data_IF_719326358029
#
_entry.id   IF_719326358029
#
_cell.length_a   1.000
_cell.length_b   1.000
_cell.length_c   1.000
_cell.angle_alpha   90.00
_cell.angle_beta   90.00
_cell.angle_gamma   90.00
#
_symmetry.space_group_name_H-M   'P 1'
#
loop_
_entity.id
_entity.type
_entity.pdbx_description
1 polymer ?
#
# COMPACT_ATOMS: atom_id res chain seq x y z
N UNK A 1 44.06 6.60 12.58
CA UNK A 1 44.19 6.78 14.07
C UNK A 1 44.96 6.02 14.62
N UNK A 2 46.33 6.53 15.63
CA UNK A 2 47.54 6.18 16.25
C UNK A 2 46.85 5.05 17.56
N UNK A 3 47.47 3.98 17.52
CA UNK A 3 47.27 3.14 18.31
C UNK A 3 47.40 4.01 20.25
N UNK A 4 48.25 4.63 20.45
CA UNK A 4 48.01 5.65 21.32
C UNK A 4 46.90 6.13 21.44
N UNK A 5 45.63 6.30 20.88
CA UNK A 5 44.70 7.43 20.86
C UNK A 5 43.79 6.43 21.63
N UNK A 6 43.65 5.13 21.75
CA UNK A 6 42.80 3.99 22.51
C UNK A 6 42.59 4.43 23.56
N UNK A 7 43.36 4.50 24.34
CA UNK A 7 42.89 4.75 25.67
C UNK A 7 42.07 5.66 26.03
N UNK A 8 42.22 6.91 25.82
CA UNK A 8 41.60 7.85 25.89
C UNK A 8 39.96 8.31 24.79
N UNK A 9 39.90 7.28 24.06
CA UNK A 9 38.60 6.95 23.12
C UNK A 9 37.64 6.01 23.73
N UNK A 10 38.43 5.11 24.95
CA UNK A 10 37.86 4.12 25.88
C UNK A 10 37.12 4.68 26.66
N UNK A 11 38.06 5.94 27.61
CA UNK A 11 37.41 6.61 28.93
C UNK A 11 36.91 7.78 28.52
N UNK A 12 36.33 7.81 27.49
CA UNK A 12 35.20 8.85 26.99
C UNK A 12 33.87 8.33 26.71
N UNK A 13 33.94 6.57 26.51
CA UNK A 13 32.70 6.24 26.35
C UNK A 13 32.34 5.48 27.89
N UNK A 14 33.25 5.34 28.82
CA UNK A 14 33.10 4.77 29.88
C UNK A 14 32.87 6.49 30.92
N UNK A 15 32.19 7.33 30.49
CA UNK A 15 32.04 8.30 31.06
C UNK A 15 30.93 9.28 30.70
N UNK A 16 30.37 8.52 29.40
CA UNK A 16 29.16 9.20 29.35
C UNK A 16 28.31 8.51 29.85
N UNK A 17 27.27 8.02 30.66
CA UNK A 17 26.23 7.97 30.88
C UNK A 17 25.03 7.80 30.32
N UNK A 18 24.28 6.86 30.10
CA UNK A 18 23.21 6.82 29.35
C UNK A 18 22.10 8.04 29.76
N UNK A 19 22.17 9.46 29.31
CA UNK A 19 21.03 10.11 29.42
C UNK A 19 20.75 10.24 27.79
N UNK A 20 19.25 9.63 27.46
CA UNK A 20 18.64 9.87 26.03
C UNK A 20 18.26 8.24 25.77
N UNK A 21 17.84 7.49 25.94
CA UNK A 21 17.45 6.27 25.44
C UNK A 21 16.54 5.63 26.48
N UNK A 22 14.78 6.23 26.38
CA UNK A 22 14.16 5.20 26.91
C UNK A 22 12.63 6.06 26.58
N UNK A 23 12.55 5.58 25.28
CA UNK A 23 11.42 4.83 24.62
C UNK A 23 11.54 3.78 23.91
N UNK A 24 10.91 2.51 23.73
CA UNK A 24 10.99 1.57 23.33
C UNK A 24 12.12 1.06 24.02
N UNK A 25 12.39 0.07 25.00
CA UNK A 25 12.46 -1.76 24.71
C UNK A 25 12.09 -1.73 26.57
N UNK A 26 11.03 -2.25 27.28
CA UNK A 26 10.97 -3.54 27.83
C UNK A 26 10.39 -4.77 27.25
N UNK A 27 10.88 -5.87 27.25
CA UNK A 27 10.60 -6.99 27.06
C UNK A 27 11.13 -8.12 28.27
N UNK A 28 11.32 -7.34 29.11
CA UNK A 28 12.07 -8.21 30.47
C UNK A 28 11.00 -9.30 30.89
N UNK A 29 9.50 -9.13 30.26
CA UNK A 29 8.44 -10.21 30.77
C UNK A 29 8.73 -11.27 30.27
N UNK A 30 9.49 -11.36 29.10
CA UNK A 30 9.57 -12.79 28.12
C UNK A 30 10.82 -13.69 29.14
N UNK A 31 11.37 -12.78 29.81
CA UNK A 31 12.45 -13.83 30.38
C UNK A 31 12.27 -14.96 31.49
N UNK A 32 11.26 -15.00 32.08
CA UNK A 32 10.37 -15.88 33.56
C UNK A 32 9.62 -16.82 33.37
N UNK A 33 9.74 -17.02 31.98
CA UNK A 33 9.00 -18.73 31.30
C UNK A 33 10.20 -19.83 31.23
N UNK A 34 10.62 -20.55 31.86
CA UNK A 34 10.81 -21.71 31.80
C UNK A 34 10.12 -22.69 31.23
N UNK A 35 10.92 -23.39 29.96
CA UNK A 35 10.21 -24.50 29.18
C UNK A 35 10.90 -25.68 30.38
N UNK A 36 9.79 -26.79 29.98
CA UNK A 36 10.00 -28.48 30.94
C UNK A 36 11.11 -28.73 29.24
N UNK A 37 12.14 -29.27 29.13
CA UNK A 37 12.26 -30.15 28.16
C UNK A 37 12.07 -31.20 27.99
N UNK A 38 11.35 -31.16 26.94
CA UNK A 38 11.14 -32.59 26.02
C UNK A 38 10.78 -32.59 24.35
N UNK A 39 12.47 -32.65 23.92
CA UNK A 39 12.14 -32.48 22.18
C UNK A 39 11.63 -33.93 21.56
N UNK A 40 10.85 -33.63 20.81
CA UNK A 40 10.41 -35.45 20.23
C UNK A 40 11.71 -35.79 18.71
N UNK A 41 11.43 -36.74 18.52
CA UNK A 41 12.82 -37.36 17.53
C UNK A 41 12.36 -37.28 16.23
N UNK A 42 13.38 -36.67 15.57
CA UNK A 42 13.28 -36.66 14.04
C UNK A 42 12.81 -37.56 13.15
N UNK A 43 12.08 -37.30 11.79
CA UNK A 43 11.57 -38.49 11.10
C UNK A 43 12.89 -38.88 9.78
N UNK A 44 13.11 -40.16 9.71
CA UNK A 44 14.15 -40.47 8.52
C UNK A 44 13.86 -39.90 7.27
N UNK A 45 14.86 -40.14 6.48
CA UNK A 45 15.33 -39.74 5.49
C UNK A 45 14.97 -40.69 3.94
N UNK A 46 13.99 -40.45 3.27
CA UNK A 46 13.57 -40.95 1.54
C UNK A 46 14.47 -40.66 0.83
N UNK A 47 14.76 -41.52 0.16
CA UNK A 47 15.97 -41.29 -0.64
C UNK A 47 15.30 -41.47 -2.38
N UNK A 48 15.67 -40.45 -3.40
CA UNK A 48 15.45 -40.63 -4.52
C UNK A 48 15.49 -42.17 -4.91
N UNK A 49 14.97 -42.75 -5.80
CA UNK A 49 14.88 -43.83 -6.96
C UNK A 49 14.25 -43.21 -8.26
N UNK A 50 14.90 -43.04 -9.44
CA UNK A 50 14.54 -42.58 -10.54
C UNK A 50 14.22 -44.15 -11.28
N UNK A 51 13.01 -44.13 -11.87
CA UNK A 51 12.58 -45.04 -13.07
C UNK A 51 11.93 -44.55 -14.36
N UNK A 52 13.17 -45.02 -15.35
CA UNK A 52 12.53 -45.00 -16.74
C UNK A 52 11.79 -45.44 -17.51
N UNK A 53 10.61 -44.92 -18.40
CA UNK A 53 10.31 -45.52 -19.37
C UNK A 53 10.38 -45.24 -20.61
N UNK A 54 10.59 -45.95 -21.28
CA UNK A 54 11.35 -46.00 -22.86
C UNK A 54 9.79 -44.95 -23.61
N UNK A 55 10.72 -44.13 -24.35
CA UNK A 55 10.05 -43.57 -25.79
C UNK A 55 10.32 -44.52 -26.51
N UNK A 56 9.44 -45.11 -27.77
CA UNK A 56 9.51 -45.47 -29.14
C UNK A 56 8.31 -44.66 -29.85
N UNK A 57 9.07 -44.54 -31.70
CA UNK A 57 9.20 -43.37 -32.64
C UNK A 57 8.03 -43.02 -33.23
N UNK A 58 8.17 -41.73 -33.69
CA UNK A 58 7.52 -41.09 -34.50
C UNK A 58 6.33 -40.46 -34.45
N UNK A 59 6.13 -39.24 -35.01
CA UNK A 59 5.53 -38.48 -36.10
C UNK A 59 5.55 -36.66 -35.71
N UNK A 60 6.03 -35.79 -36.14
CA UNK A 60 6.07 -34.28 -36.57
C UNK A 60 4.32 -34.03 -36.08
N UNK A 61 3.73 -32.92 -36.21
CA UNK A 61 3.07 -32.37 -35.78
C UNK A 61 2.70 -31.02 -36.81
N UNK A 62 1.89 -30.97 -38.28
CA UNK A 62 2.08 -30.30 -39.42
C UNK A 62 0.38 -29.48 -39.20
N UNK A 63 0.93 -28.43 -39.14
CA UNK A 63 -0.56 -27.67 -39.11
C UNK A 63 -1.81 -27.96 -40.19
N UNK A 64 -2.96 -27.75 -39.16
CA UNK A 64 -3.87 -27.45 -40.33
C UNK A 64 -5.33 -26.99 -39.41
N UNK A 65 -5.45 -25.70 -39.53
CA UNK A 65 -6.44 -25.12 -38.92
C UNK A 65 -8.03 -25.37 -39.17
N UNK A 66 -8.62 -25.88 -38.44
CA UNK A 66 -10.50 -26.45 -38.73
C UNK A 66 -11.23 -25.24 -38.58
N UNK A 67 -11.53 -24.81 -39.96
CA UNK A 67 -13.33 -23.99 -40.05
C UNK A 67 -14.06 -25.49 -40.01
N UNK A 68 -15.23 -24.50 -38.88
CA UNK A 68 -16.47 -25.09 -38.70
C UNK A 68 -17.33 -23.52 -38.32
N UNK A 69 -17.78 -23.10 -40.24
CA UNK A 69 -19.62 -23.45 -40.57
C UNK A 69 -20.25 -22.39 -39.50
N UNK A 70 -21.19 -21.21 -40.46
CA UNK A 70 -21.93 -20.58 -39.83
C UNK A 70 -23.26 -21.25 -39.25
N UNK A 71 -23.86 -20.44 -38.38
CA UNK A 71 -25.07 -20.81 -37.37
C UNK A 71 -25.76 -19.91 -38.47
N UNK A 72 -26.59 -19.96 -39.45
CA UNK A 72 -27.63 -19.33 -39.92
C UNK A 72 -28.75 -19.22 -38.78
N UNK A 73 -28.80 -18.65 -37.67
CA UNK A 73 -30.21 -17.96 -37.24
C UNK A 73 -30.36 -17.60 -36.34
N UNK A 74 -29.67 -15.60 -36.62
CA UNK A 74 -29.77 -14.86 -35.56
C UNK A 74 -31.01 -14.46 -36.40
N UNK A 75 -32.38 -14.17 -35.50
CA UNK A 75 -33.00 -12.90 -35.25
C UNK A 75 -32.70 -11.38 -35.32
N UNK A 76 -33.06 -10.38 -35.94
CA UNK A 76 -32.31 -8.90 -36.07
C UNK A 76 -33.01 -8.47 -34.97
N UNK A 77 -32.37 -7.92 -33.74
CA UNK A 77 -32.72 -6.67 -33.19
C UNK A 77 -32.35 -5.60 -33.69
N UNK A 78 -33.31 -4.44 -33.55
CA UNK A 78 -33.00 -2.89 -34.46
C UNK A 78 -31.91 -2.60 -33.61
N UNK A 79 -30.82 -1.46 -34.41
CA UNK A 79 -30.15 -0.58 -33.65
C UNK A 79 -30.91 0.83 -32.56
N UNK A 80 -30.64 0.43 -31.04
CA UNK A 80 -31.14 1.24 -30.72
C UNK A 80 -30.87 3.12 -30.69
N UNK A 81 -31.77 4.20 -31.20
CA UNK A 81 -31.38 5.20 -31.66
C UNK A 81 -30.45 5.96 -30.98
N UNK A 82 -29.86 7.21 -31.07
CA UNK A 82 -29.28 8.21 -30.24
C UNK A 82 -30.61 9.24 -30.05
N UNK A 83 -31.21 8.95 -28.78
CA UNK A 83 -31.95 10.23 -27.97
C UNK A 83 -31.35 11.57 -28.11
N UNK A 84 -31.17 12.18 -28.80
CA UNK A 84 -30.32 13.89 -28.92
C UNK A 84 -31.73 14.77 -28.74
N UNK A 85 -31.75 15.48 -27.35
CA UNK A 85 -32.83 16.55 -27.28
C UNK A 85 -32.79 17.62 -27.74
N UNK A 86 -33.14 18.09 -28.59
CA UNK A 86 -33.27 19.54 -29.19
C UNK A 86 -34.42 20.38 -28.71
N UNK A 87 -34.85 21.69 -28.15
CA UNK A 87 -34.66 22.45 -29.15
C UNK A 87 -34.91 23.81 -28.36
N UNK A 88 -34.87 25.30 -28.29
CA UNK A 88 -33.80 25.85 -29.97
C UNK A 88 -33.60 27.46 -29.26
N UNK A 89 -32.93 28.08 -30.37
CA UNK A 89 -32.99 29.68 -30.20
C UNK A 89 -31.98 29.98 -31.64
N UNK A 90 -32.15 29.91 -32.54
CA UNK A 90 -31.82 30.92 -33.56
C UNK A 90 -30.60 31.64 -33.63
N UNK A 91 -30.17 31.79 -34.88
CA UNK A 91 -29.66 33.21 -35.71
C UNK A 91 -28.63 32.73 -36.48
N UNK A 92 -28.49 32.91 -37.58
CA UNK A 92 -27.84 33.56 -39.09
C UNK A 92 -26.23 32.84 -39.58
N UNK A 93 -26.61 33.03 -41.45
CA UNK A 93 -26.00 32.35 -41.94
C UNK A 93 -24.52 32.53 -42.51
N UNK A 94 -24.03 32.79 -43.78
CA UNK A 94 -23.48 31.38 -44.84
C UNK A 94 -22.50 30.76 -44.99
N UNK A 95 -21.86 29.74 -45.62
CA UNK A 95 -22.61 28.92 -46.45
C UNK A 95 -20.93 28.17 -47.56
N UNK A 96 -21.05 27.59 -47.65
CA UNK A 96 -20.14 26.92 -48.66
C UNK A 96 -20.32 25.38 -48.70
N UNK A 97 -20.72 25.09 -49.86
CA UNK A 97 -20.86 23.96 -50.52
C UNK A 97 -20.45 23.68 -51.22
N UNK A 98 -19.40 21.91 -51.28
CA UNK A 98 -18.81 21.16 -52.59
C UNK A 98 -18.86 20.31 -52.42
N UNK A 99 -19.97 19.10 -53.35
CA UNK A 99 -19.83 18.25 -53.30
C UNK A 99 -18.44 17.31 -53.92
N UNK A 100 -18.20 16.01 -53.74
CA UNK A 100 -17.33 15.52 -54.67
C UNK A 100 -17.69 14.10 -54.04
N UNK A 101 -18.44 13.04 -54.91
CA UNK A 101 -18.61 11.51 -55.42
C UNK A 101 -18.11 10.44 -54.62
N UNK A 102 -19.38 9.84 -54.10
CA UNK A 102 -18.75 8.43 -53.91
C UNK A 102 -17.67 7.51 -55.24
N UNK A 103 -16.69 7.06 -55.11
CA UNK A 103 -16.52 5.75 -55.70
C UNK A 103 -15.63 4.70 -54.91
N UNK A 104 -16.06 3.39 -54.31
CA UNK A 104 -16.37 2.39 -53.95
C UNK A 104 -14.99 1.72 -54.44
N UNK A 105 -14.27 1.64 -53.59
CA UNK A 105 -13.01 0.60 -53.92
C UNK A 105 -12.70 -0.58 -52.96
N UNK A 106 -13.48 -1.62 -53.34
CA UNK A 106 -13.21 -2.76 -52.45
C UNK A 106 -11.72 -2.91 -51.86
N UNK A 107 -11.27 -2.42 -50.86
CA UNK A 107 -10.04 -3.01 -49.95
C UNK A 107 -9.90 -3.80 -49.01
N UNK A 108 -9.46 -5.25 -49.27
CA UNK A 108 -9.66 -6.08 -47.90
C UNK A 108 -8.43 -5.55 -46.99
N UNK A 109 -9.22 -5.11 -45.86
CA UNK A 109 -8.47 -4.80 -44.61
C UNK A 109 -8.12 -6.21 -43.90
N UNK A 110 -7.01 -6.58 -44.18
CA UNK A 110 -6.57 -7.36 -43.21
C UNK A 110 -6.68 -7.27 -42.16
N UNK A 111 -7.68 -8.51 -40.74
CA UNK A 111 -7.90 -8.64 -39.41
C UNK A 111 -5.94 -7.56 -38.73
N UNK A 112 -5.84 -6.33 -38.70
CA UNK A 112 -4.47 -6.56 -37.75
C UNK A 112 -5.45 -6.62 -36.97
N UNK A 113 -5.47 -6.76 -35.55
CA UNK A 113 -5.26 -6.50 -34.05
C UNK A 113 -4.73 -5.43 -34.08
N UNK A 114 -6.12 -5.08 -33.48
CA UNK A 114 -5.40 -3.29 -32.86
C UNK A 114 -4.10 -3.39 -31.50
N UNK A 115 -3.00 -3.58 -31.53
CA UNK A 115 -2.21 -3.99 -30.53
C UNK A 115 -2.43 -2.03 -29.56
N UNK A 116 -3.02 -2.68 -28.78
CA UNK A 116 -3.26 -1.14 -27.99
C UNK A 116 -1.52 -0.47 -27.80
N UNK A 117 -1.46 0.23 -28.42
CA UNK A 117 -0.01 1.18 -28.29
C UNK A 117 0.49 1.26 -26.93
N UNK A 118 0.19 0.91 -25.78
CA UNK A 118 0.39 1.12 -24.89
C UNK A 118 1.35 -0.02 -23.87
N UNK A 119 2.66 0.40 -23.71
CA UNK A 119 3.22 -0.47 -23.11
C UNK A 119 2.78 -1.58 -21.90
N UNK A 120 3.25 -2.77 -21.83
CA UNK A 120 2.53 -3.69 -20.29
C UNK A 120 3.29 -3.15 -19.72
N UNK A 121 2.64 -3.24 -18.32
CA UNK A 121 3.49 -2.92 -16.90
C UNK A 121 5.14 -3.13 -16.83
N UNK A 122 4.90 -4.26 -17.17
CA UNK A 122 6.63 -5.04 -16.82
C UNK A 122 7.34 -4.40 -17.94
N UNK A 123 7.10 -3.91 -19.32
CA UNK A 123 8.15 -3.34 -20.18
C UNK A 123 8.17 -2.08 -19.02
N UNK A 124 7.27 -1.32 -18.69
CA UNK A 124 7.51 0.02 -18.21
C UNK A 124 8.35 0.06 -16.86
N UNK A 125 8.04 -1.25 -16.01
CA UNK A 125 9.17 -1.41 -14.85
C UNK A 125 10.69 -1.90 -14.93
N UNK A 126 10.67 -2.49 -16.34
CA UNK A 126 12.28 -2.84 -16.94
C UNK A 126 12.88 -1.33 -17.50
N UNK A 127 12.20 -0.73 -18.21
CA UNK A 127 12.61 1.22 -18.36
C UNK A 127 12.59 2.04 -17.17
N UNK A 128 11.74 1.77 -15.83
CA UNK A 128 12.11 2.69 -15.08
C UNK A 128 13.49 2.15 -14.28
N UNK A 129 13.54 0.75 -13.92
CA UNK A 129 14.86 0.42 -13.65
C UNK A 129 16.28 0.94 -13.89
N UNK A 130 16.25 0.80 -15.58
CA UNK A 130 17.35 1.49 -16.02
C UNK A 130 17.48 3.07 -15.97
N UNK A 131 16.52 3.40 -15.42
CA UNK A 131 16.26 4.97 -15.44
C UNK A 131 16.84 5.36 -13.88
N UNK A 132 18.22 6.57 -14.40
CA UNK A 132 18.80 7.36 -12.86
C UNK A 132 17.47 7.54 -11.84
N UNK A 133 16.74 8.48 -12.40
CA UNK A 133 15.81 8.68 -12.05
C UNK A 133 14.47 7.63 -11.62
N UNK A 134 14.35 6.71 -12.29
CA UNK A 134 13.44 5.74 -12.00
C UNK A 134 13.24 4.93 -10.29
N UNK A 135 12.92 4.23 -10.90
CA UNK A 135 12.46 3.01 -9.54
C UNK A 135 13.11 1.20 -9.83
N UNK A 136 13.57 0.65 -8.74
CA UNK A 136 13.97 -0.34 -8.81
C UNK A 136 13.35 -1.16 -7.86
N UNK A 137 12.02 -2.62 -7.99
CA UNK A 137 11.56 -3.43 -7.58
C UNK A 137 12.23 -4.63 -7.01
N UNK A 138 12.52 -4.97 -5.21
CA UNK A 138 13.38 -5.51 -4.49
C UNK A 138 12.63 -6.19 -3.95
N UNK A 139 12.95 -7.82 -3.30
CA UNK A 139 12.46 -8.26 -2.36
C UNK A 139 12.66 -7.84 -1.09
N UNK A 140 12.00 -8.01 -0.16
CA UNK A 140 12.05 -7.96 1.16
C UNK A 140 13.03 -9.60 1.39
N UNK A 141 14.50 -9.26 1.32
CA UNK A 141 14.99 -10.40 1.98
C UNK A 141 16.22 -9.77 3.68
N UNK A 142 15.68 -10.65 4.43
CA UNK A 142 16.32 -10.72 5.95
C UNK A 142 17.43 -9.91 5.90
N UNK A 143 18.85 -10.37 4.91
CA UNK A 143 20.22 -10.17 4.83
C UNK A 143 20.48 -8.58 4.04
N UNK A 144 19.16 -8.36 3.53
CA UNK A 144 19.67 -7.07 2.55
C UNK A 144 19.77 -6.03 3.45
N UNK A 145 21.99 -5.91 3.72
CA UNK A 145 22.24 -4.73 4.31
C UNK A 145 21.65 -3.57 3.98
N UNK A 146 21.51 -3.16 2.61
CA UNK A 146 20.07 -2.02 2.24
C UNK A 146 18.94 -1.34 3.48
N UNK A 147 18.30 -2.55 3.54
CA UNK A 147 17.02 -2.36 4.31
C UNK A 147 17.36 -1.38 5.48
N UNK A 148 16.64 -0.22 5.76
CA UNK A 148 16.59 0.80 6.58
C UNK A 148 16.45 0.11 8.17
N UNK A 149 17.00 -0.15 9.52
CA UNK A 149 16.85 -0.77 10.75
C UNK A 149 14.98 -0.47 10.98
N UNK A 150 14.32 1.07 10.96
CA UNK A 150 13.20 1.13 10.70
C UNK A 150 12.26 0.59 10.22
N UNK A 151 12.56 0.03 8.85
CA UNK A 151 11.98 -1.01 7.80
C UNK A 151 12.18 -2.01 8.38
N UNK A 152 13.05 -2.68 8.96
CA UNK A 152 13.33 -3.97 9.52
C UNK A 152 12.50 -4.15 10.58
N UNK A 153 12.29 -3.18 11.53
CA UNK A 153 11.57 -3.10 12.77
C UNK A 153 9.77 -3.42 12.81
N UNK A 154 9.82 -2.76 11.34
CA UNK A 154 7.86 -2.95 10.90
C UNK A 154 7.73 -3.83 10.41
N UNK A 155 8.55 -4.71 9.76
CA UNK A 155 8.64 -6.04 8.83
C UNK A 155 8.37 -7.00 10.07
N UNK A 156 9.18 -7.27 10.97
CA UNK A 156 9.30 -7.80 11.85
C UNK A 156 7.94 -7.76 12.87
N UNK A 157 7.49 -6.54 13.04
CA UNK A 157 6.23 -6.87 13.71
C UNK A 157 5.28 -7.09 13.06
N UNK A 158 5.23 -7.20 11.45
CA UNK A 158 3.70 -7.60 10.89
C UNK A 158 4.30 -8.90 10.77
N UNK A 159 5.75 -9.65 10.17
CA UNK A 159 5.62 -10.98 10.10
C UNK A 159 5.15 -11.59 11.52
N UNK A 160 5.70 -10.92 12.99
CA UNK A 160 5.15 -11.77 14.13
C UNK A 160 3.93 -11.71 14.04
N UNK A 161 2.87 -10.63 13.89
CA UNK A 161 1.55 -10.70 13.43
C UNK A 161 1.30 -11.53 12.51
N UNK A 162 1.64 -11.81 11.22
CA UNK A 162 0.88 -12.91 10.24
C UNK A 162 1.48 -14.16 10.97
N UNK A 163 2.60 -14.83 11.39
CA UNK A 163 3.18 -16.04 11.26
C UNK A 163 2.05 -16.71 13.19
N UNK A 164 2.15 -15.39 14.26
CA UNK A 164 1.93 -16.05 15.37
C UNK A 164 0.05 -15.49 15.83
N UNK A 165 0.05 -14.41 15.36
CA UNK A 165 -1.34 -14.18 15.66
C UNK A 165 -1.09 -13.77 17.05
N UNK A 166 0.25 -12.87 17.39
CA UNK A 166 0.16 -13.09 18.97
C UNK A 166 -0.85 -11.42 19.26
N UNK A 167 -1.43 -12.16 20.68
CA UNK A 167 -1.72 -10.46 20.58
C UNK A 167 -2.35 -9.90 20.19
N UNK A 168 -2.80 -10.05 19.15
CA UNK A 168 -3.80 -9.61 17.83
C UNK A 168 -5.05 -8.34 18.93
N UNK A 169 -6.11 -9.16 19.83
CA UNK A 169 -7.18 -8.77 20.74
C UNK A 169 -6.47 -8.34 21.75
N UNK A 170 -7.59 -7.46 22.10
CA UNK A 170 -7.52 -6.31 23.69
C UNK A 170 -8.29 -7.65 24.29
N UNK A 171 -7.93 -8.21 25.39
CA UNK A 171 -8.33 -8.53 26.72
C UNK A 171 -9.97 -8.37 26.81
N UNK A 172 -10.78 -7.41 26.84
CA UNK A 172 -11.51 -6.34 27.23
C UNK A 172 -12.53 -7.23 26.25
N UNK A 173 -12.17 -7.91 24.94
CA UNK A 173 -13.24 -8.88 24.30
C UNK A 173 -13.08 -10.00 24.29
N UNK A 174 -12.42 -10.46 25.82
CA UNK A 174 -11.90 -11.72 25.70
C UNK A 174 -13.04 -12.93 26.27
N UNK A 175 -14.15 -11.84 27.18
CA UNK A 175 -15.55 -12.85 27.81
C UNK A 175 -15.97 -13.00 26.40
N UNK A 176 -16.60 -11.80 25.72
CA UNK A 176 -17.32 -11.93 24.20
C UNK A 176 -17.37 -13.01 23.58
N UNK A 177 -15.74 -12.71 22.72
CA UNK A 177 -15.45 -14.05 21.98
C UNK A 177 -15.36 -15.21 22.60
N UNK A 178 -15.30 -15.43 23.77
CA UNK A 178 -15.57 -16.83 24.22
C UNK A 178 -17.27 -17.31 24.52
N UNK A 179 -18.09 -16.68 24.89
CA UNK A 179 -19.05 -16.54 24.53
C UNK A 179 -19.43 -17.32 23.04
N UNK A 180 -19.43 -16.36 22.04
CA UNK A 180 -19.74 -16.27 20.45
C UNK A 180 -18.71 -17.63 20.15
N UNK A 181 -17.54 -18.19 20.55
CA UNK A 181 -16.79 -19.31 20.10
C UNK A 181 -17.47 -20.63 20.67
N UNK A 182 -18.79 -20.63 21.15
CA UNK A 182 -19.56 -21.31 21.06
C UNK A 182 -20.41 -22.16 20.22
N UNK A 183 -20.68 -21.14 19.92
CA UNK A 183 -22.03 -20.76 18.21
C UNK A 183 -21.23 -20.57 17.32
N UNK A 184 -20.11 -19.92 17.13
CA UNK A 184 -19.72 -19.79 16.05
C UNK A 184 -18.57 -19.85 15.43
N UNK A 185 -18.03 -20.79 14.45
CA UNK A 185 -16.82 -21.61 14.12
C UNK A 185 -15.39 -20.63 13.69
N UNK A 186 -15.97 -19.00 13.57
CA UNK A 186 -14.90 -17.94 13.01
C UNK A 186 -13.99 -17.72 14.23
N UNK A 187 -15.03 -17.52 15.28
CA UNK A 187 -14.70 -17.19 16.77
C UNK A 187 -13.76 -18.59 17.73
N UNK A 188 -13.96 -19.43 17.67
CA UNK A 188 -13.41 -20.87 18.19
C UNK A 188 -12.35 -21.03 17.96
N UNK A 189 -11.85 -20.45 16.73
CA UNK A 189 -10.22 -20.64 16.24
C UNK A 189 -9.39 -19.20 16.78
N UNK A 190 -9.94 -18.68 17.91
CA UNK A 190 -9.57 -17.93 18.64
C UNK A 190 -8.79 -18.13 19.32
N UNK A 191 -7.33 -18.05 19.86
CA UNK A 191 -6.39 -18.74 20.88
C UNK A 191 -6.30 -17.87 22.05
N UNK A 192 -6.07 -18.26 22.93
CA UNK A 192 -5.65 -17.25 24.48
C UNK A 192 -4.54 -16.58 23.86
N UNK A 193 -3.40 -16.69 23.48
CA UNK A 193 -2.35 -16.50 22.71
C UNK A 193 -3.02 -14.87 21.39
N UNK A 194 -3.74 -14.96 21.46
CA UNK A 194 -4.36 -14.11 20.60
C UNK A 194 -4.89 -13.04 21.59
N UNK A 195 -4.91 -13.19 22.45
CA UNK A 195 -5.49 -12.03 23.60
C UNK A 195 -4.04 -11.30 23.92
N UNK A 196 -4.35 -9.96 24.60
CA UNK A 196 -3.15 -9.37 25.16
C UNK A 196 -4.13 -7.92 25.93
N UNK A 197 -2.89 -7.65 27.15
CA UNK A 197 -3.54 -6.57 27.89
C UNK A 197 -3.92 -5.70 27.14
N UNK A 198 -4.80 -4.83 27.45
CA UNK A 198 -5.78 -3.81 27.17
C UNK A 198 -4.34 -2.72 26.84
N UNK A 199 -3.37 -2.69 28.20
CA UNK A 199 -2.01 -1.85 28.15
C UNK A 199 -1.45 -1.68 27.13
N UNK A 200 -0.82 -2.98 26.78
CA UNK A 200 -0.20 -3.28 25.65
C UNK A 200 -0.66 -3.20 24.06
N UNK A 201 -1.71 -3.77 24.25
CA UNK A 201 -2.73 -3.89 22.88
C UNK A 201 -3.32 -2.78 22.37
N UNK A 202 -4.14 -1.85 22.75
CA UNK A 202 -4.77 -0.87 22.88
C UNK A 202 -3.52 0.12 22.95
N UNK A 203 -2.49 0.41 22.65
CA UNK A 203 -1.53 1.68 22.90
C UNK A 203 -1.33 1.73 20.86
N UNK A 204 -1.88 0.67 20.06
CA UNK A 204 -1.37 0.63 18.36
C UNK A 204 -3.22 1.55 18.06
N UNK A 205 -4.19 1.18 18.95
CA UNK A 205 -5.40 1.74 18.63
C UNK A 205 -6.43 0.79 19.16
N UNK A 206 -7.47 0.96 19.17
CA UNK A 206 -9.01 0.30 19.92
C UNK A 206 -9.35 -1.39 18.54
N UNK A 207 -9.38 -2.15 19.55
CA UNK A 207 -9.44 -3.52 18.76
C UNK A 207 -10.48 -3.62 17.94
N UNK A 208 -10.97 -3.81 16.94
CA UNK A 208 -12.50 -3.92 16.36
C UNK A 208 -13.40 -4.91 17.36
N UNK A 209 -14.97 -4.37 17.47
CA UNK A 209 -15.91 -5.29 17.93
C UNK A 209 -15.85 -6.55 17.20
N UNK A 210 -16.56 -7.74 17.70
CA UNK A 210 -16.57 -9.01 17.13
C UNK A 210 -17.53 -8.61 16.14
N UNK A 211 -18.46 -8.13 16.51
CA UNK A 211 -19.60 -7.91 15.52
C UNK A 211 -19.48 -7.32 14.37
N UNK A 212 -18.27 -6.09 14.27
CA UNK A 212 -17.68 -5.69 13.10
C UNK A 212 -16.76 -6.18 12.53
N UNK A 213 -15.65 -7.34 13.45
CA UNK A 213 -14.67 -8.07 12.27
C UNK A 213 -15.69 -9.27 11.47
N UNK A 214 -17.05 -9.46 12.57
CA UNK A 214 -17.68 -10.40 11.38
C UNK A 214 -18.33 -9.94 10.46
N UNK A 215 -18.60 -8.79 10.59
CA UNK A 215 -19.40 -8.17 9.30
C UNK A 215 -18.46 -8.00 8.13
N UNK A 216 -17.10 -7.34 8.55
CA UNK A 216 -16.10 -6.89 7.68
C UNK A 216 -15.71 -8.50 6.71
N UNK A 217 -15.61 -9.57 7.21
CA UNK A 217 -15.08 -10.39 7.12
C UNK A 217 -16.81 -11.38 5.96
N UNK A 218 -17.93 -11.30 6.31
CA UNK A 218 -19.04 -11.59 5.49
C UNK A 218 -19.22 -11.19 4.60
N UNK A 219 -18.72 -9.56 4.78
CA UNK A 219 -19.09 -8.39 3.47
C UNK A 219 -17.99 -9.04 2.78
N UNK A 220 -16.85 -9.47 2.95
CA UNK A 220 -15.80 -9.43 1.67
C UNK A 220 -16.06 -10.75 1.28
N UNK A 221 -16.45 -12.06 1.85
CA UNK A 221 -16.76 -13.31 1.65
C UNK A 221 -17.65 -13.19 0.41
N UNK A 222 -18.90 -12.07 0.49
CA UNK A 222 -19.92 -11.59 -0.68
C UNK A 222 -19.37 -10.83 -1.69
N UNK A 223 -18.28 -9.94 -1.57
CA UNK A 223 -17.73 -9.51 -2.37
C UNK A 223 -16.90 -10.45 -3.53
N UNK A 224 -16.36 -11.41 -2.57
CA UNK A 224 -15.40 -12.40 -3.22
C UNK A 224 -16.75 -13.25 -4.39
N UNK A 225 -17.98 -13.79 -3.90
CA UNK A 225 -18.87 -14.61 -4.21
C UNK A 225 -19.37 -13.82 -5.43
N UNK A 226 -19.96 -12.88 -5.47
CA UNK A 226 -20.54 -12.28 -6.30
C UNK A 226 -19.80 -11.52 -7.18
N UNK A 227 -18.45 -11.32 -7.30
CA UNK A 227 -17.71 -11.32 -8.21
C UNK A 227 -17.21 -9.54 -8.33
N UNK A 228 -17.64 -9.16 -7.17
CA UNK A 228 -17.16 -7.30 -7.39
C UNK A 228 -15.77 -6.92 -7.47
N UNK A 229 -16.22 -5.81 -8.35
CA UNK A 229 -15.08 -4.73 -9.13
C UNK A 229 -14.35 -4.19 -7.91
N UNK A 230 -13.23 -3.83 -8.16
CA UNK A 230 -12.14 -2.86 -7.24
C UNK A 230 -12.91 -1.80 -6.44
N UNK A 231 -14.39 -1.37 -7.23
CA UNK A 231 -14.46 -0.38 -6.37
C UNK A 231 -16.02 -0.54 -5.46
N UNK A 232 -16.54 -1.86 -6.07
CA UNK A 232 -17.39 -2.38 -4.79
C UNK A 232 -16.41 -2.78 -3.67
N UNK A 233 -14.95 -3.50 -3.83
CA UNK A 233 -14.19 -4.16 -2.77
C UNK A 233 -13.74 -2.58 -1.84
N UNK A 234 -13.52 -1.46 -2.39
CA UNK A 234 -13.17 -0.53 -1.96
C UNK A 234 -14.33 0.26 -1.05
N UNK A 235 -15.37 0.20 -1.48
CA UNK A 235 -16.63 0.54 -0.86
C UNK A 235 -16.81 -0.09 0.56
N UNK A 236 -17.44 -1.13 0.41
CA UNK A 236 -17.68 -2.48 0.86
C UNK A 236 -17.02 -2.93 2.16
N UNK A 237 -15.84 -3.13 1.91
CA UNK A 237 -14.60 -3.95 2.86
C UNK A 237 -13.35 -3.03 2.69
N UNK A 238 -12.57 -2.45 1.98
CA UNK A 238 -11.21 -1.59 2.26
C UNK A 238 -11.64 -0.46 2.87
N UNK A 239 -12.42 0.06 2.75
CA UNK A 239 -12.82 1.76 3.26
C UNK A 239 -13.10 1.46 4.67
N UNK A 240 -14.14 1.03 4.97
CA UNK A 240 -14.65 0.12 6.25
C UNK A 240 -14.04 -0.22 6.92
N UNK A 241 -12.77 -1.37 6.46
CA UNK A 241 -12.00 -0.91 7.45
C UNK A 241 -10.62 -0.65 7.82
N UNK A 242 -10.28 0.17 6.68
CA UNK A 242 -9.15 1.40 7.08
C UNK A 242 -9.75 2.37 8.19
N UNK A 243 -11.06 2.43 7.95
CA UNK A 243 -11.85 3.33 8.99
C UNK A 243 -11.74 3.06 9.91
N UNK A 244 -11.69 1.73 10.04
CA UNK A 244 -11.39 1.11 11.98
C UNK A 244 -10.61 0.95 12.02
N UNK A 245 -9.32 0.56 11.38
CA UNK A 245 -7.70 0.63 11.95
C UNK A 245 -7.74 1.83 12.36
N UNK A 246 -8.05 2.81 11.47
CA UNK A 246 -7.37 4.65 11.87
C UNK A 246 -8.32 5.30 12.93
N UNK A 247 -9.76 5.12 13.09
CA UNK A 247 -10.46 5.80 13.63
C UNK A 247 -11.19 5.44 15.25
N UNK A 248 -11.25 3.71 14.84
CA UNK A 248 -11.75 2.66 15.70
C UNK A 248 -13.31 2.60 15.78
N UNK A 249 -14.20 3.10 16.80
CA UNK A 249 -15.55 3.09 16.34
C UNK A 249 -16.39 4.55 16.28
N UNK A 250 -15.71 5.55 16.21
CA UNK A 250 -15.82 6.51 15.63
C UNK A 250 -14.90 8.07 15.23
N UNK A 251 -15.49 8.59 14.48
CA UNK A 251 -14.05 9.69 14.10
C UNK A 251 -13.53 10.54 15.59
N UNK A 252 -12.71 10.48 16.38
CA UNK A 252 -11.80 11.46 17.38
C UNK A 252 -11.26 12.69 15.92
N UNK A 253 -10.97 13.72 16.84
CA UNK A 253 -9.83 14.58 16.67
C UNK A 253 -8.79 14.50 17.12
N UNK A 254 -8.01 13.84 15.88
CA UNK A 254 -6.44 13.09 15.66
C UNK A 254 -6.05 13.63 14.91
N UNK A 255 -4.68 13.65 14.63
CA UNK A 255 -3.66 13.57 13.50
C UNK A 255 -3.85 13.06 11.99
N UNK A 256 -3.94 11.85 12.64
CA UNK A 256 -3.96 10.83 11.51
C UNK A 256 -5.82 10.22 10.74
N UNK A 257 -5.73 10.56 9.98
CA UNK A 257 -6.93 10.35 8.93
C UNK A 257 -6.64 9.49 7.57
N UNK A 258 -8.03 8.81 7.37
CA UNK A 258 -7.99 8.44 6.07
C UNK A 258 -8.97 9.03 4.86
N UNK A 259 -8.35 9.16 3.77
CA UNK A 259 -9.19 9.40 2.68
C UNK A 259 -8.97 8.80 1.08
N UNK A 260 -9.96 8.45 0.69
CA UNK A 260 -9.90 8.35 -0.96
C UNK A 260 -9.01 8.95 -1.84
N UNK A 261 -8.71 8.69 -2.93
CA UNK A 261 -7.75 9.43 -3.44
C UNK A 261 -7.75 9.09 -4.97
N UNK A 262 -8.74 8.40 -5.72
CA UNK A 262 -8.73 7.98 -6.66
C UNK A 262 -8.71 8.50 -7.83
N UNK A 263 -8.52 10.20 -7.78
CA UNK A 263 -8.72 11.13 -8.37
C UNK A 263 -7.42 11.85 -8.55
N UNK A 264 -6.82 12.04 -7.60
CA UNK A 264 -5.18 12.64 -7.10
C UNK A 264 -4.37 12.49 -8.41
N UNK A 265 -4.34 13.58 -9.65
CA UNK A 265 -2.78 13.60 -9.97
C UNK A 265 -1.67 13.66 -9.75
N UNK A 266 -0.58 13.46 -10.02
CA UNK A 266 0.83 13.98 -9.42
C UNK A 266 0.94 15.56 -10.16
N UNK A 267 1.68 16.59 -9.90
CA UNK A 267 1.81 17.84 -9.91
C UNK A 267 3.06 17.52 -11.10
N UNK A 268 3.08 18.54 -12.37
CA UNK A 268 3.95 18.14 -13.32
C UNK A 268 5.23 18.46 -12.74
N UNK A 269 5.67 18.92 -12.08
CA UNK A 269 7.42 19.52 -11.29
C UNK A 269 7.57 18.13 -10.91
N UNK A 270 7.04 17.06 -10.23
CA UNK A 270 7.44 15.89 -9.57
C UNK A 270 7.16 14.89 -10.55
N UNK A 271 6.74 14.88 -11.94
CA UNK A 271 6.89 13.60 -12.85
C UNK A 271 8.03 13.38 -13.29
N UNK A 272 8.70 12.42 -13.55
CA UNK A 272 9.81 11.94 -14.87
C UNK A 272 8.98 12.04 -16.14
N UNK A 273 7.90 11.51 -16.24
CA UNK A 273 7.73 11.84 -17.77
C UNK A 273 6.20 11.95 -17.47
N UNK A 274 6.09 12.72 -18.65
CA UNK A 274 4.11 13.32 -18.69
C UNK A 274 2.93 11.92 -18.61
N UNK A 275 3.54 10.96 -19.20
CA UNK A 275 3.12 9.69 -19.84
C UNK A 275 2.92 8.73 -18.91
N UNK A 276 3.38 9.03 -17.46
CA UNK A 276 3.53 8.15 -16.15
C UNK A 276 3.16 8.19 -15.15
N UNK A 277 2.23 9.64 -15.55
CA UNK A 277 0.52 10.07 -13.90
C UNK A 277 -0.13 8.91 -13.75
N UNK A 278 0.14 7.86 -12.60
CA UNK A 278 -0.30 6.93 -11.64
C UNK A 278 -1.16 7.35 -10.30
N UNK A 279 -2.07 7.15 -10.11
CA UNK A 279 -2.91 7.22 -9.09
C UNK A 279 -2.53 6.30 -7.55
N UNK A 280 -3.08 6.35 -6.35
CA UNK A 280 -3.25 5.67 -5.28
C UNK A 280 -4.83 5.81 -5.33
N UNK A 281 -5.71 4.44 -4.53
CA UNK A 281 -7.53 4.62 -4.19
C UNK A 281 -7.50 5.35 -2.92
N UNK A 282 -6.68 4.99 -1.72
CA UNK A 282 -6.58 5.78 -0.66
C UNK A 282 -5.36 6.05 0.27
N UNK A 283 -5.40 7.26 0.92
CA UNK A 283 -3.99 7.22 1.49
C UNK A 283 -4.76 7.70 3.03
N UNK A 284 -3.57 7.32 4.53
CA UNK A 284 -3.48 7.98 4.82
C UNK A 284 -2.74 9.31 5.30
N UNK A 285 -3.01 10.40 5.82
CA UNK A 285 -3.11 11.66 5.96
C UNK A 285 -2.79 12.62 7.53
N UNK A 286 -2.03 13.38 7.27
CA UNK A 286 -2.23 14.13 8.75
C UNK A 286 -2.98 15.57 8.77
N UNK A 287 -3.46 15.71 9.69
CA UNK A 287 -4.26 16.80 9.71
C UNK A 287 -3.60 17.69 10.74
N UNK A 288 -2.79 18.72 10.58
CA UNK A 288 -1.74 19.48 10.88
C UNK A 288 -2.87 20.31 11.72
N UNK A 289 -3.55 20.58 12.27
CA UNK A 289 -4.55 22.02 12.86
C UNK A 289 -3.53 22.53 13.87
N UNK A 290 -2.60 21.99 14.57
CA UNK A 290 -1.52 22.42 15.95
C UNK A 290 -0.48 22.90 14.80
N UNK A 291 -0.61 22.86 13.48
CA UNK A 291 1.03 23.12 12.37
C UNK A 291 0.18 23.91 11.26
N UNK A 292 -0.93 24.51 11.28
CA UNK A 292 -1.54 25.00 10.34
C UNK A 292 -0.90 26.23 10.00
N UNK A 293 -0.35 27.38 10.30
CA UNK A 293 0.64 28.23 9.66
C UNK A 293 1.69 28.36 8.95
N UNK A 294 2.68 26.98 9.32
CA UNK A 294 3.57 26.24 9.06
C UNK A 294 3.41 25.70 7.85
N UNK A 295 2.21 24.69 7.51
CA UNK A 295 1.66 24.41 6.81
C UNK A 295 1.46 25.36 5.68
N UNK A 296 0.20 26.38 5.93
CA UNK A 296 0.42 27.55 4.93
C UNK A 296 1.90 28.52 4.35
N UNK A 297 2.73 28.52 5.06
CA UNK A 297 3.96 28.86 4.78
C UNK A 297 4.65 28.14 3.80
N UNK A 298 4.45 26.94 3.60
CA UNK A 298 5.07 25.73 3.12
C UNK A 298 4.04 26.10 1.60
N UNK A 299 2.91 26.30 1.73
CA UNK A 299 1.66 25.98 0.59
C UNK A 299 2.45 27.51 -0.32
N UNK A 300 2.74 28.26 0.51
CA UNK A 300 3.30 29.56 -0.24
C UNK A 300 4.49 29.23 -1.20
N UNK A 301 5.49 28.44 -0.64
CA UNK A 301 6.63 28.68 -1.85
C UNK A 301 6.73 27.02 -2.49
N UNK A 302 5.26 26.18 -2.66
CA UNK A 302 5.78 24.87 -3.51
C UNK A 302 4.75 25.20 -4.84
N UNK A 303 5.04 24.33 -5.77
CA UNK A 303 3.83 24.15 -6.52
C UNK A 303 2.88 23.94 -6.27
N UNK A 304 1.54 24.63 -7.34
CA UNK A 304 0.38 24.75 -6.96
C UNK A 304 -0.43 25.11 -5.80
N UNK A 305 0.57 25.77 -4.69
CA UNK A 305 0.32 25.48 -3.52
C UNK A 305 -0.54 24.21 -2.63
N UNK A 306 0.25 23.47 -2.82
CA UNK A 306 -0.04 21.92 -2.12
C UNK A 306 1.01 21.64 -1.72
N UNK A 307 0.73 20.81 0.12
CA UNK A 307 2.07 20.59 0.98
C UNK A 307 2.15 18.59 0.02
N UNK A 308 1.55 18.42 -0.97
CA UNK A 308 2.28 17.05 -1.73
C UNK A 308 2.57 16.97 -3.15
N UNK A 309 2.51 16.29 -3.69
CA UNK A 309 3.35 15.88 -4.83
C UNK A 309 1.86 15.86 -5.45
N UNK A 310 0.55 15.86 -5.34
CA UNK A 310 -0.42 15.90 -6.40
C UNK A 310 -1.37 17.21 -5.73
N UNK A 311 -1.94 17.30 -7.11
CA UNK A 311 -3.01 18.70 -7.05
C UNK A 311 -4.17 18.40 -5.97
N UNK A 312 -5.03 17.34 -5.53
CA UNK A 312 -5.99 16.69 -5.10
C UNK A 312 -6.65 18.09 -3.94
N UNK A 313 -7.45 18.82 -4.55
CA UNK A 313 -8.10 19.78 -3.59
C UNK A 313 -8.36 19.70 -1.93
N UNK A 314 -8.29 18.52 -1.42
CA UNK A 314 -8.77 17.81 0.07
C UNK A 314 -7.51 17.65 0.26
N UNK A 315 -6.14 17.43 0.18
CA UNK A 315 -5.29 17.34 0.40
C UNK A 315 -4.06 18.27 0.67
N UNK A 316 -4.57 19.38 -0.29
CA UNK A 316 -3.65 20.79 -0.37
C UNK A 316 -2.94 21.17 0.99
N UNK A 317 -3.27 21.46 1.98
CA UNK A 317 -3.01 21.49 3.74
C UNK A 317 -2.96 19.89 4.57
N UNK A 318 -3.23 18.71 3.84
CA UNK A 318 -2.84 17.23 4.74
C UNK A 318 -2.02 16.39 4.03
N UNK A 319 -0.58 16.64 4.70
CA UNK A 319 0.52 15.58 4.30
C UNK A 319 0.04 14.43 4.41
N UNK A 320 0.33 13.97 2.91
CA UNK A 320 0.20 12.38 2.56
C UNK A 320 1.59 11.86 3.19
N UNK A 321 1.36 10.38 4.12
CA UNK A 321 1.75 9.79 4.91
C UNK A 321 2.39 8.54 4.60
N UNK A 322 0.86 7.55 4.02
CA UNK A 322 1.19 6.21 3.84
C UNK A 322 0.06 6.18 2.51
N UNK A 323 0.70 5.25 1.45
CA UNK A 323 -0.08 5.21 0.32
C UNK A 323 -0.74 4.12 0.07
N UNK A 324 -2.16 3.37 -0.21
CA UNK A 324 -2.61 2.56 -0.59
C UNK A 324 -3.33 2.54 -1.83
N UNK A 325 -2.72 1.70 -2.29
CA UNK A 325 -3.65 0.84 -3.76
C UNK A 325 -4.55 -0.20 -3.96
N UNK A 326 -5.76 -0.32 -4.51
CA UNK A 326 -6.03 -1.00 -4.27
C UNK A 326 -6.30 -2.05 -5.77
N UNK A 327 -6.73 -3.47 -6.12
CA UNK A 327 -6.83 -4.30 -7.07
C UNK A 327 -7.86 -5.20 -7.27
N UNK A 328 -8.43 -5.41 -7.82
CA UNK A 328 -9.62 -6.24 -7.55
C UNK A 328 -9.32 -7.81 -7.75
N UNK A 329 -10.43 -8.50 -7.31
CA UNK A 329 -9.63 -10.03 -6.41
C UNK A 329 -9.28 -10.42 -8.09
N UNK A 330 -9.67 -10.13 -9.04
CA UNK A 330 -9.17 -11.03 -10.21
C UNK A 330 -8.93 -9.98 -11.59
N UNK A 331 -7.81 -10.67 -13.10
CA UNK A 331 -7.35 -10.03 -14.01
C UNK A 331 -6.54 -8.60 -13.68
N UNK A 332 -6.28 -8.81 -12.71
CA UNK A 332 -4.92 -7.96 -12.35
C UNK A 332 -3.50 -8.17 -13.16
N UNK A 333 -3.48 -7.44 -14.25
CA UNK A 333 -1.82 -7.38 -14.52
C UNK A 333 -0.90 -7.74 -13.74
N UNK A 334 0.03 -8.48 -13.38
CA UNK A 334 1.55 -8.59 -13.00
C UNK A 334 2.37 -7.42 -12.76
N UNK A 335 2.72 -6.80 -11.57
CA UNK A 335 3.50 -5.95 -11.24
C UNK A 335 2.58 -4.51 -11.51
N UNK A 336 1.08 -4.35 -12.09
CA UNK A 336 0.75 -3.04 -11.99
C UNK A 336 0.25 -2.09 -10.92
N UNK A 337 0.09 -3.01 -9.54
CA UNK A 337 0.63 -1.95 -8.34
C UNK A 337 1.50 -1.93 -8.02
N UNK A 338 2.82 -2.62 -8.06
CA UNK A 338 4.03 -2.11 -8.06
C UNK A 338 4.61 -0.82 -8.93
N UNK A 339 4.16 -0.90 -9.86
CA UNK A 339 3.78 0.62 -10.92
C UNK A 339 3.57 1.35 -10.73
N UNK A 340 2.23 1.10 -10.11
CA UNK A 340 1.48 2.57 -9.39
C UNK A 340 2.04 3.18 -7.98
N UNK A 341 2.11 2.37 -7.42
CA UNK A 341 3.10 2.70 -6.11
C UNK A 341 4.26 3.20 -6.43
N UNK A 342 5.43 2.18 -7.49
CA UNK A 342 6.68 2.99 -7.10
C UNK A 342 6.88 4.56 -8.13
N UNK A 343 5.84 4.45 -9.08
CA UNK A 343 5.94 5.78 -9.88
C UNK A 343 5.28 7.03 -8.76
N UNK A 344 4.03 6.95 -8.29
CA UNK A 344 3.80 7.90 -7.06
C UNK A 344 4.48 8.41 -5.82
N UNK A 345 5.22 7.37 -4.89
CA UNK A 345 6.28 7.50 -4.28
C UNK A 345 7.53 8.14 -4.94
N UNK A 346 7.96 8.10 -6.11
CA UNK A 346 9.04 8.32 -6.74
C UNK A 346 8.65 10.34 -7.00
N UNK A 347 7.07 10.28 -7.39
CA UNK A 347 6.93 11.33 -7.12
C UNK A 347 6.88 11.99 -5.94
N UNK A 348 6.74 11.66 -4.94
CA UNK A 348 6.09 11.86 -3.47
C UNK A 348 7.69 12.35 -2.76
N UNK A 349 8.67 11.14 -3.10
CA UNK A 349 10.29 11.85 -2.66
C UNK A 349 10.78 13.13 -3.64
N UNK A 350 10.44 13.05 -5.08
CA UNK A 350 11.27 14.44 -5.35
C UNK A 350 10.32 15.46 -4.77
N UNK A 351 8.67 15.81 -4.30
CA UNK A 351 8.48 16.59 -3.58
C UNK A 351 8.60 16.89 -2.29
N UNK A 352 9.08 16.22 -1.82
CA UNK A 352 10.02 16.05 -0.02
C UNK A 352 11.38 16.36 -0.29
N UNK A 353 12.03 15.68 -0.85
CA UNK A 353 13.56 16.34 -1.57
C UNK A 353 13.40 17.92 -1.54
N UNK A 354 12.38 18.50 -2.34
CA UNK A 354 12.12 20.30 -3.06
C UNK A 354 11.20 20.84 -1.67
N UNK A 355 10.44 20.16 -0.76
CA UNK A 355 10.19 21.22 0.15
C UNK A 355 11.43 21.08 1.20
N UNK A 356 12.26 20.41 1.85
CA UNK A 356 13.35 20.51 2.37
C UNK A 356 14.37 20.99 2.18
N UNK A 357 14.76 21.09 0.84
CA UNK A 357 15.18 21.83 0.26
C UNK A 357 14.91 23.73 0.35
N UNK A 358 13.45 23.76 0.12
CA UNK A 358 12.98 25.34 0.55
C UNK A 358 13.16 25.40 1.70
N UNK A 359 12.83 24.48 2.99
CA UNK A 359 13.05 25.29 4.19
C UNK A 359 14.33 24.85 4.37
N UNK A 360 15.21 24.70 4.24
CA UNK A 360 17.04 24.18 4.45
C UNK A 360 16.85 23.37 5.67
N UNK A 361 15.64 22.06 5.55
CA UNK A 361 16.21 20.86 6.28
C UNK A 361 17.43 19.64 5.69
N UNK A 362 17.35 18.75 6.08
CA UNK A 362 17.07 17.24 5.77
C UNK A 362 16.34 16.25 5.78
N UNK A 363 17.24 15.60 4.52
CA UNK A 363 16.40 14.24 4.29
C UNK A 363 16.95 13.36 5.60
N UNK A 364 17.67 13.34 6.37
CA UNK A 364 18.08 12.30 7.37
C UNK A 364 17.07 12.09 7.87
N UNK A 365 16.57 10.97 8.62
CA UNK A 365 16.36 10.54 9.36
C UNK A 365 14.62 10.07 9.13
N UNK A 366 14.56 10.24 7.60
CA UNK A 366 13.20 9.67 6.82
C UNK A 366 13.31 8.47 6.47
N UNK A 367 13.47 7.03 7.00
CA UNK A 367 14.13 6.16 6.50
C UNK A 367 13.29 5.71 5.33
N UNK A 368 11.76 5.51 5.18
CA UNK A 368 11.12 4.90 4.11
C UNK A 368 9.94 5.75 4.01
N UNK A 369 9.15 5.53 2.42
CA UNK A 369 7.81 5.83 2.57
C UNK A 369 6.60 4.70 3.05
N UNK A 370 5.74 4.06 3.42
CA UNK A 370 4.65 3.00 3.67
C UNK A 370 3.64 2.76 2.57
N UNK A 371 3.60 1.70 2.22
CA UNK A 371 2.45 1.47 1.32
C UNK A 371 1.81 0.46 1.57
N UNK A 372 0.44 0.42 1.51
CA UNK A 372 -0.71 -0.73 1.83
C UNK A 372 -0.65 -1.08 -0.08
N UNK A 373 -1.11 -2.24 -0.30
CA UNK A 373 -1.50 -2.98 -1.45
C UNK A 373 -2.45 -4.02 -0.86
N UNK A 374 -4.05 -3.99 -1.12
CA UNK A 374 -5.13 -4.53 -0.95
C UNK A 374 -5.60 -4.99 -2.15
N UNK A 375 -5.54 -6.58 -2.16
CA UNK A 375 -5.90 -7.05 -3.76
C UNK A 375 -7.17 -8.47 -3.32
N UNK A 376 -8.73 -7.80 -3.27
CA UNK A 376 -9.68 -8.62 -2.88
C UNK A 376 -9.61 -8.86 -0.94
N UNK A 377 -9.27 -10.15 -0.83
CA UNK A 377 -8.85 -10.17 0.49
C UNK A 377 -7.93 -10.48 1.11
N UNK A 378 -6.49 -9.78 0.12
CA UNK A 378 -5.38 -9.90 0.38
C UNK A 378 -4.47 -8.74 0.81
N UNK A 379 -4.02 -8.43 1.85
CA UNK A 379 -3.67 -7.17 2.66
C UNK A 379 -1.83 -7.26 2.79
N UNK A 380 -1.54 -6.66 1.76
CA UNK A 380 0.33 -6.31 1.82
C UNK A 380 0.72 -5.46 2.18
N UNK A 381 1.93 -5.04 2.84
CA UNK A 381 2.89 -3.62 3.06
C UNK A 381 3.87 -4.02 2.15
N UNK A 382 4.02 -2.58 1.29
CA UNK A 382 5.43 -2.51 0.71
C UNK A 382 5.48 -1.45 1.47
N UNK A 383 6.83 -0.55 0.98
CA UNK A 383 7.93 0.37 1.00
C UNK A 383 8.42 1.06 -0.59
N UNK A 384 9.03 2.36 -0.13
CA UNK A 384 10.08 2.64 -0.74
C UNK A 384 11.27 3.53 0.16
N UNK A 385 12.26 3.48 -0.58
CA UNK A 385 13.62 4.01 0.34
C UNK A 385 14.06 4.71 -1.03
N UNK A 386 15.06 5.57 -0.81
CA UNK A 386 15.82 6.34 -1.65
C UNK A 386 17.09 6.29 -1.74
N UNK A 387 17.62 5.97 -2.68
CA UNK A 387 19.40 5.75 -2.58
C UNK A 387 19.93 6.40 -4.04
N UNK A 388 20.55 8.10 -3.74
CA UNK A 388 20.49 9.13 -4.54
C UNK A 388 19.24 9.48 -4.60
N UNK A 389 19.52 9.29 -6.52
CA UNK A 389 17.54 9.82 -7.16
C UNK A 389 17.22 8.66 -7.07
N UNK A 390 17.46 7.60 -7.17
CA UNK A 390 17.15 6.31 -7.48
C UNK A 390 15.90 5.85 -6.27
N UNK A 391 14.64 5.83 -6.66
CA UNK A 391 13.60 4.89 -5.74
C UNK A 391 14.05 3.51 -5.34
N UNK A 392 14.16 2.93 -4.47
CA UNK A 392 13.85 1.84 -4.27
C UNK A 392 12.45 1.20 -4.00
N UNK A 393 11.73 0.43 -4.78
CA UNK A 393 10.42 -0.45 -3.87
C UNK A 393 10.76 -1.98 -3.59
N UNK A 394 9.96 -1.94 -2.22
CA UNK A 394 10.53 -2.87 -1.69
C UNK A 394 9.14 -3.64 -1.85
N UNK A 395 9.04 -4.89 -2.24
CA UNK A 395 7.96 -5.41 -3.06
C UNK A 395 6.79 -6.20 -1.85
N UNK A 396 5.64 -6.58 -2.16
CA UNK A 396 4.64 -6.57 -1.26
C UNK A 396 4.70 -7.71 -0.62
N UNK A 397 5.13 -7.69 1.01
CA UNK A 397 4.43 -8.64 1.62
C UNK A 397 3.40 -8.67 2.26
N UNK A 398 2.84 -9.62 2.54
CA UNK A 398 1.54 -10.44 2.85
C UNK A 398 1.22 -10.30 3.99
N UNK A 399 0.88 -9.49 5.49
CA UNK A 399 0.37 -9.68 6.59
C UNK A 399 -0.63 -9.84 7.14
N UNK A 400 -2.13 -9.57 5.82
CA UNK A 400 -3.31 -9.50 6.92
C UNK A 400 -4.43 -10.25 5.39
N UNK A 401 -5.48 -10.30 6.47
CA UNK A 401 -6.19 -10.74 5.13
C UNK A 401 -7.80 -10.51 5.70
N UNK A 402 -8.79 -10.55 5.11
CA UNK A 402 -10.14 -10.63 4.91
C UNK A 402 -11.14 -11.46 4.67
N UNK A 403 -10.51 -12.40 4.70
CA UNK A 403 -11.11 -13.84 4.84
C UNK A 403 -11.81 -14.54 5.96
N UNK A 404 -11.43 -14.06 6.95
CA UNK A 404 -12.23 -14.60 8.33
C UNK A 404 -11.92 -13.41 9.58
N UNK A 405 -12.58 -13.91 10.59
CA UNK A 405 -12.21 -12.58 11.60
C UNK A 405 -10.82 -12.38 12.26
N UNK A 406 -9.91 -13.69 11.82
CA UNK A 406 -8.44 -13.65 12.81
C UNK A 406 -7.69 -12.78 11.64
N UNK A 407 -7.94 -12.74 10.51
CA UNK A 407 -7.50 -11.88 9.42
C UNK A 407 -7.83 -10.75 9.70
N UNK A 408 -8.87 -10.16 9.95
CA UNK A 408 -9.86 -8.98 10.07
C UNK A 408 -8.71 -8.06 11.48
N UNK A 409 -9.06 -9.36 12.40
CA UNK A 409 -7.73 -8.77 13.65
C UNK A 409 -6.42 -8.33 13.24
N UNK A 410 -5.94 -9.43 12.14
CA UNK A 410 -5.13 -8.84 12.04
C UNK A 410 -4.30 -7.88 11.26
N UNK A 411 -4.90 -7.47 10.03
CA UNK A 411 -5.19 -6.56 9.29
C UNK A 411 -5.06 -5.39 9.71
N UNK A 412 -5.71 -5.03 10.83
CA UNK A 412 -6.02 -4.04 11.45
C UNK A 412 -5.32 -3.70 12.75
N UNK A 413 -4.60 -4.82 13.15
CA UNK A 413 -3.39 -4.36 14.02
C UNK A 413 -1.78 -4.04 13.02
N UNK A 414 -2.17 -4.69 12.26
CA UNK A 414 -0.74 -3.98 10.90
C UNK A 414 -1.27 -2.89 10.57
N UNK A 415 -2.28 -2.33 10.15
CA UNK A 415 -2.64 -0.64 10.12
C UNK A 415 -2.15 0.08 10.70
N UNK A 416 -2.51 -0.43 12.42
CA UNK A 416 -2.97 0.75 13.69
C UNK A 416 -1.07 0.63 14.07
N UNK A 417 -0.29 -0.49 13.67
CA UNK A 417 1.34 -0.16 13.75
C UNK A 417 1.71 0.77 12.75
N UNK A 418 0.80 0.99 11.70
CA UNK A 418 1.64 1.82 10.69
C UNK A 418 1.34 3.48 10.70
N UNK A 419 -0.01 3.50 11.43
CA UNK A 419 -0.65 4.49 11.54
C UNK A 419 0.63 5.15 12.99
N UNK A 420 1.03 4.16 14.01
CA UNK A 420 2.04 5.02 14.88
C UNK A 420 3.17 4.91 14.51
N UNK A 421 3.83 4.76 13.42
CA UNK A 421 4.80 4.94 12.88
C UNK A 421 4.84 6.17 12.10
N UNK A 422 3.84 6.63 11.48
CA UNK A 422 3.29 7.73 10.68
C UNK A 422 3.51 9.01 12.20
N UNK A 423 2.67 8.73 13.07
CA UNK A 423 2.29 9.26 13.95
C UNK A 423 3.97 9.75 14.87
N UNK A 424 4.05 8.56 15.10
CA UNK A 424 5.36 9.25 15.90
C UNK A 424 6.71 8.76 15.32
N UNK A 425 7.22 8.88 13.94
CA UNK A 425 8.24 8.69 13.20
C UNK A 425 8.24 10.06 12.18
N UNK A 426 7.57 10.04 11.07
CA UNK A 426 7.32 10.57 9.88
C UNK A 426 6.51 11.99 10.16
N UNK A 427 6.08 12.30 10.94
CA UNK A 427 4.95 13.52 11.60
C UNK A 427 6.41 14.24 11.95
N UNK A 428 6.97 13.66 13.04
CA UNK A 428 8.18 14.43 13.70
C UNK A 428 8.93 15.30 13.01
N UNK A 429 9.49 14.21 12.04
CA UNK A 429 10.85 14.19 10.50
C UNK A 429 10.04 15.22 10.31
N UNK A 430 8.79 15.09 9.78
CA UNK A 430 8.07 16.47 8.34
C UNK A 430 7.92 17.71 9.19
N UNK A 431 7.51 17.90 10.80
CA UNK A 431 7.76 19.16 11.16
C UNK A 431 9.41 19.64 11.18
N UNK A 432 9.74 18.96 11.56
CA UNK A 432 11.16 19.10 11.89
C UNK A 432 12.21 19.87 10.48
N UNK A 433 11.85 18.69 9.64
CA UNK A 433 12.81 18.82 8.18
C UNK A 433 12.21 19.32 7.30
N UNK A 434 10.85 19.50 7.01
CA UNK A 434 10.02 19.81 5.67
C UNK A 434 9.32 20.76 5.99
N UNK A 435 9.03 20.99 7.11
CA UNK A 435 8.07 22.40 7.49
C UNK A 435 8.79 23.31 8.15
N UNK A 436 10.18 23.24 9.15
CA UNK A 436 11.25 24.01 9.41
C UNK A 436 10.64 24.30 10.89
N UNK A 437 10.10 23.60 11.85
CA UNK A 437 9.51 24.00 12.77
C UNK A 437 10.71 23.38 13.60
N UNK A 438 11.04 24.47 14.50
CA UNK A 438 12.29 23.97 16.02
C UNK A 438 11.53 23.35 16.79
N UNK A 439 12.35 22.48 17.75
CA UNK A 439 11.67 21.97 19.17
C UNK A 439 11.85 23.24 20.36
N UNK A 440 12.48 23.88 19.42
CA UNK A 440 12.52 25.24 20.64
C UNK A 440 11.96 26.01 20.88
N UNK A 441 10.54 25.70 21.69
CA UNK A 441 9.32 26.56 21.63
C UNK A 441 8.48 26.50 23.45
N UNK A 442 9.71 25.03 24.19
CA UNK A 442 8.96 25.06 25.21
C UNK A 442 10.31 25.36 26.28
N UNK A 443 10.72 26.80 26.64
CA UNK A 443 11.56 26.48 27.69
C UNK A 443 11.85 28.27 27.77
N UNK A 444 10.61 28.78 28.99
CA UNK A 444 11.00 30.38 29.65
C UNK A 444 10.08 31.38 28.97
N UNK A 445 8.88 31.40 29.68
CA UNK A 445 8.70 32.94 30.38
C UNK A 445 7.97 32.57 31.61
#
# INVERSE_FOLDING_TARGET
MRTADIPNWRQKIETTGPEYYDTFYDFSCLKDYQYPQTLPLSPPDSQNETRKRLMDDGSEPAAKRRRGQDDTDRTPRAPRSQRTRGFPTTSDAPGFARDAQAHSVTASQSTQSQASGRSSPSKQLASLEISPRGFEPREFTVEDVHLPRQLCDILDGLQDIKDSAFGIISRNWEEEITKLAKTDRQFSRIRNHMFADPSVRDKFGPTPSPEDARSLATEAADCHVTAQNEAGWNMMVHYPLLSQAVYGSQRQKQLVGVAPCTTAKIIQEYLQSPTQAKMIDFCIYLDPKDNAAEVEEARRILPCGYVNHTDFYSLRNRPIALSIETKGASNTPAGSAELQIGTWHSAQWRFLEDLVSRNAGSMDGLPFLPAIIAQGHQWSFAATTRVGQKTVLWLPFQFGSTDDVIGVYKTVLGLQQLCRWVDGVFWPWYKRNALGISEDGDCTS
#
